data_IF_530078905230
#
_entry.id   IF_530078905230
#
_cell.length_a   1.000
_cell.length_b   1.000
_cell.length_c   1.000
_cell.angle_alpha   90.00
_cell.angle_beta   90.00
_cell.angle_gamma   90.00
#
_symmetry.space_group_name_H-M   'P 1'
#
loop_
_entity.id
_entity.type
_entity.pdbx_description
1 polymer ?
#
# COMPACT_ATOMS: atom_id res chain seq x y z
N UNK A 1 5.52 -41.27 -15.01
CA UNK A 1 4.41 -41.11 -15.40
C UNK A 1 4.13 -39.45 -14.42
N UNK A 2 4.33 -38.79 -14.84
CA UNK A 2 3.54 -37.29 -14.42
C UNK A 2 2.35 -37.34 -14.22
N UNK A 3 1.90 -37.18 -13.02
CA UNK A 3 0.23 -37.36 -12.72
C UNK A 3 0.07 -35.50 -13.17
N UNK A 4 -1.31 -35.98 -13.69
CA UNK A 4 -2.02 -34.80 -14.47
C UNK A 4 -2.75 -34.14 -13.44
N UNK A 5 -1.65 -33.31 -12.64
CA UNK A 5 -2.17 -32.26 -11.11
C UNK A 5 -3.21 -31.64 -11.74
N UNK A 6 -4.25 -31.78 -11.13
CA UNK A 6 -5.46 -30.52 -11.28
C UNK A 6 -4.79 -29.44 -11.11
N UNK A 7 -5.22 -28.30 -11.45
CA UNK A 7 -4.41 -27.02 -11.18
C UNK A 7 -5.32 -26.80 -9.85
N UNK A 8 -4.32 -25.87 -9.50
CA UNK A 8 -4.98 -25.54 -7.64
C UNK A 8 -5.66 -23.73 -7.92
N UNK A 9 -7.03 -24.06 -7.60
CA UNK A 9 -7.72 -22.98 -7.83
C UNK A 9 -7.97 -21.90 -5.79
N UNK A 10 -7.77 -20.38 -6.51
CA UNK A 10 -7.47 -19.77 -5.13
C UNK A 10 -7.91 -18.74 -5.23
N UNK A 11 -9.21 -17.73 -4.25
CA UNK A 11 -10.02 -16.97 -4.51
C UNK A 11 -8.91 -15.86 -3.87
N UNK A 12 -8.71 -15.14 -4.00
CA UNK A 12 -8.69 -13.61 -3.71
C UNK A 12 -9.65 -12.42 -3.31
N UNK A 13 -9.54 -11.99 -2.16
CA UNK A 13 -10.67 -11.31 -1.89
C UNK A 13 -10.40 -10.10 -0.84
N UNK A 14 -9.96 -9.07 -1.58
CA UNK A 14 -8.77 -7.56 -0.69
C UNK A 14 -10.61 -6.93 -0.51
N UNK A 15 -10.15 -6.26 0.40
CA UNK A 15 -10.56 -4.90 0.73
C UNK A 15 -10.79 -3.88 -0.14
N UNK A 16 -11.95 -3.04 -0.10
CA UNK A 16 -12.49 -2.19 -1.32
C UNK A 16 -11.91 -1.26 -1.47
N UNK A 17 -10.22 -0.51 -1.05
CA UNK A 17 -9.64 0.12 -1.11
C UNK A 17 -8.59 -0.12 -2.17
N UNK A 18 -8.16 1.29 -2.78
CA UNK A 18 -7.03 0.72 -4.08
C UNK A 18 -5.55 0.37 -3.03
N UNK A 19 -5.47 0.97 -2.33
CA UNK A 19 -4.09 0.50 -1.57
C UNK A 19 -4.34 -0.97 -1.02
N UNK A 20 -5.31 -2.04 -1.23
CA UNK A 20 -5.37 -3.43 -1.04
C UNK A 20 -6.14 -3.93 -2.25
N UNK A 21 -6.58 -3.96 -3.27
CA UNK A 21 -7.14 -4.18 -4.78
C UNK A 21 -6.05 -4.24 -5.20
N UNK A 22 -4.64 -3.11 -5.55
CA UNK A 22 -3.64 -3.45 -6.02
C UNK A 22 -2.51 -4.11 -5.55
N UNK A 23 -2.06 -4.67 -4.51
CA UNK A 23 -1.30 -5.60 -4.08
C UNK A 23 -2.02 -6.89 -4.59
N UNK A 24 -3.03 -7.10 -4.19
CA UNK A 24 -3.71 -8.44 -4.08
C UNK A 24 -4.26 -8.84 -5.74
N UNK A 25 -4.14 -7.84 -6.42
CA UNK A 25 -4.05 -8.11 -8.25
C UNK A 25 -3.14 -8.33 -8.71
N UNK A 26 -1.49 -7.81 -8.09
CA UNK A 26 -0.20 -8.29 -8.52
C UNK A 26 -0.08 -9.58 -7.97
N UNK A 27 -0.23 -9.73 -6.20
CA UNK A 27 -0.38 -11.37 -5.85
C UNK A 27 -1.29 -12.22 -6.77
N UNK A 28 -2.17 -11.90 -7.43
CA UNK A 28 -3.16 -12.58 -8.34
C UNK A 28 -2.48 -13.65 -9.78
N UNK A 29 -1.09 -12.09 -10.06
CA UNK A 29 -0.75 -12.58 -11.34
C UNK A 29 0.59 -13.13 -11.45
N UNK A 30 1.01 -12.79 -9.92
CA UNK A 30 2.36 -13.51 -9.42
C UNK A 30 1.73 -15.08 -9.59
N UNK A 31 1.03 -15.66 -8.24
CA UNK A 31 0.07 -16.99 -8.44
C UNK A 31 0.08 -17.59 -9.72
N UNK A 32 -1.00 -16.60 -10.52
CA UNK A 32 -1.24 -17.22 -11.77
C UNK A 32 0.11 -17.62 -12.85
N UNK A 33 0.85 -17.20 -12.54
CA UNK A 33 2.26 -16.92 -13.21
C UNK A 33 2.79 -18.59 -12.51
N UNK A 34 2.21 -19.59 -11.47
CA UNK A 34 2.86 -20.15 -10.82
C UNK A 34 1.70 -21.88 -10.92
N UNK A 35 1.20 -21.70 -12.27
CA UNK A 35 0.29 -22.51 -12.25
C UNK A 35 -0.85 -22.74 -11.20
N UNK A 36 -1.49 -21.33 -10.63
CA UNK A 36 -2.70 -21.10 -9.91
C UNK A 36 -4.07 -21.02 -10.69
N UNK A 37 -5.36 -21.23 -10.93
CA UNK A 37 -6.18 -20.76 -11.15
C UNK A 37 -6.80 -19.32 -10.51
N UNK A 38 -6.96 -18.20 -10.61
CA UNK A 38 -7.58 -17.40 -9.81
C UNK A 38 -8.73 -17.08 -9.90
N UNK A 39 -9.61 -16.75 -8.42
CA UNK A 39 -10.63 -15.94 -8.48
C UNK A 39 -10.44 -15.04 -8.00
N UNK A 40 -10.88 -13.74 -8.89
CA UNK A 40 -10.43 -12.14 -8.07
C UNK A 40 -11.64 -11.88 -7.89
N UNK A 41 -12.69 -11.74 -6.43
CA UNK A 41 -13.43 -11.62 -5.70
C UNK A 41 -13.63 -9.82 -5.50
N UNK A 42 -14.54 -9.17 -5.93
CA UNK A 42 -14.53 -7.37 -5.44
C UNK A 42 -16.06 -7.07 -6.04
N UNK A 43 -16.16 -5.92 -5.79
CA UNK A 43 -17.45 -5.12 -6.07
C UNK A 43 -17.06 -5.07 -7.66
N UNK A 44 -18.29 -4.37 -8.10
CA UNK A 44 -18.60 -4.04 -9.64
C UNK A 44 -17.04 -3.24 -9.97
N UNK A 45 -17.96 -2.16 -9.09
CA UNK A 45 -16.79 -0.56 -9.58
C UNK A 45 -15.26 -1.01 -8.74
N UNK A 46 -15.10 -1.89 -7.85
CA UNK A 46 -13.54 -2.23 -8.24
C UNK A 46 -13.02 -3.13 -8.87
N UNK A 47 -13.48 -3.65 -9.56
CA UNK A 47 -13.23 -4.18 -10.84
C UNK A 47 -12.99 -3.90 -12.07
N UNK A 48 -13.46 -2.91 -11.97
CA UNK A 48 -13.40 -2.22 -13.74
C UNK A 48 -12.37 -1.48 -13.58
N UNK A 49 -11.63 -1.50 -12.94
CA UNK A 49 -9.52 -1.26 -12.88
C UNK A 49 -8.84 -2.20 -13.45
N UNK A 50 -9.39 -3.43 -12.68
CA UNK A 50 -8.64 -4.43 -12.86
C UNK A 50 -9.26 -5.21 -13.84
N UNK A 51 -10.18 -5.22 -14.54
CA UNK A 51 -10.54 -5.67 -15.83
C UNK A 51 -9.85 -5.09 -16.88
N UNK A 52 -9.53 -3.49 -17.03
CA UNK A 52 -9.00 -2.62 -17.72
C UNK A 52 -7.10 -3.24 -17.55
N UNK A 53 -6.97 -3.72 -16.65
CA UNK A 53 -5.33 -4.20 -16.30
C UNK A 53 -5.06 -5.09 -16.55
N UNK A 54 -6.14 -6.14 -16.81
CA UNK A 54 -6.12 -7.87 -17.54
C UNK A 54 -5.94 -7.98 -18.60
N UNK A 55 -6.80 -6.52 -19.67
CA UNK A 55 -6.97 -6.42 -20.87
C UNK A 55 -5.56 -6.22 -21.64
N UNK A 56 -5.23 -5.29 -20.92
CA UNK A 56 -3.73 -4.95 -21.33
C UNK A 56 -2.33 -6.11 -20.93
N UNK A 57 -2.75 -7.09 -20.43
CA UNK A 57 -1.40 -8.04 -19.99
C UNK A 57 -1.88 -9.37 -20.37
N UNK A 58 -1.03 -10.12 -20.73
CA UNK A 58 -0.75 -11.51 -20.75
C UNK A 58 -1.48 -12.48 -20.33
N UNK A 59 -2.06 -11.84 -19.10
CA UNK A 59 -1.58 -12.67 -17.53
C UNK A 59 -3.59 -12.91 -17.14
N UNK A 60 -4.31 -12.54 -18.08
CA UNK A 60 -5.64 -12.46 -17.91
C UNK A 60 -6.40 -13.78 -18.29
N UNK A 61 -5.79 -15.19 -19.04
CA UNK A 61 -5.82 -16.78 -18.75
C UNK A 61 -6.46 -17.08 -18.02
N UNK A 62 -5.89 -16.86 -16.95
CA UNK A 62 -6.12 -17.67 -15.42
C UNK A 62 -6.69 -17.08 -14.39
N UNK A 63 -7.20 -15.96 -14.84
CA UNK A 63 -7.62 -15.19 -13.70
C UNK A 63 -8.86 -14.63 -14.39
N UNK A 64 -9.57 -15.54 -13.51
CA UNK A 64 -11.23 -14.85 -13.36
C UNK A 64 -12.04 -13.91 -12.34
N UNK A 65 -12.60 -13.02 -13.13
CA UNK A 65 -13.24 -11.94 -12.03
C UNK A 65 -14.60 -12.21 -11.49
N UNK A 66 -15.01 -12.20 -10.13
CA UNK A 66 -15.92 -12.46 -9.65
C UNK A 66 -16.73 -11.37 -9.08
N UNK A 67 -17.96 -10.94 -9.03
CA UNK A 67 -18.11 -9.97 -8.75
C UNK A 67 -18.97 -10.02 -7.63
N UNK A 68 -19.29 -9.62 -6.31
CA UNK A 68 -19.45 -9.63 -5.34
C UNK A 68 -20.85 -8.28 -5.14
N UNK A 69 -21.98 -8.67 -5.17
CA UNK A 69 -23.06 -7.38 -4.86
C UNK A 69 -23.21 -6.96 -3.19
N UNK A 70 -22.86 -5.50 -3.17
CA UNK A 70 -23.31 -5.18 -1.84
C UNK A 70 -24.58 -4.69 -1.74
N UNK A 71 -25.37 -4.99 -0.59
CA UNK A 71 -26.88 -3.90 -0.26
C UNK A 71 -26.54 -2.83 -1.16
N UNK A 72 -27.30 -2.28 -1.62
CA UNK A 72 -27.40 -0.55 -2.26
C UNK A 72 -28.27 -0.29 -1.45
N UNK A 73 -28.25 1.28 -1.35
CA UNK A 73 -29.16 2.19 -0.67
C UNK A 73 -29.44 3.07 -1.45
N UNK A 74 -30.27 4.46 -1.38
CA UNK A 74 -30.02 5.90 -1.57
C UNK A 74 -28.97 6.32 -1.77
N UNK A 75 -28.38 6.10 -0.07
CA UNK A 75 -27.20 6.77 0.49
C UNK A 75 -25.62 6.31 -0.13
N UNK A 76 -25.69 4.49 -0.64
CA UNK A 76 -24.94 4.25 -0.75
C UNK A 76 -24.93 3.64 -1.99
N UNK A 77 -25.18 3.89 -3.37
CA UNK A 77 -25.17 3.84 -4.31
C UNK A 77 -24.46 2.98 -5.22
N UNK A 78 -24.26 2.01 -5.75
CA UNK A 78 -23.14 1.07 -6.24
C UNK A 78 -21.47 1.71 -6.74
N UNK A 79 -21.73 2.88 -7.25
CA UNK A 79 -20.51 4.14 -7.03
C UNK A 79 -19.65 3.71 -6.25
N UNK A 80 -20.40 4.05 -5.07
CA UNK A 80 -19.72 4.46 -3.61
C UNK A 80 -19.26 3.12 -3.37
N UNK A 81 -19.39 2.01 -3.59
CA UNK A 81 -19.16 0.22 -3.48
C UNK A 81 -17.66 0.15 -3.52
N UNK A 82 -16.57 1.49 -3.14
CA UNK A 82 -15.09 1.51 -2.80
C UNK A 82 -15.15 2.49 -2.14
N UNK A 83 -13.35 2.37 -1.84
CA UNK A 83 -12.84 3.38 -1.19
C UNK A 83 -12.70 4.42 -2.07
N UNK A 84 -12.66 4.34 -2.89
CA UNK A 84 -12.08 5.72 -4.09
C UNK A 84 -13.51 6.31 -4.59
N UNK A 85 -12.73 7.61 -4.28
CA UNK A 85 -14.12 8.85 -4.17
C UNK A 85 -15.33 8.30 -3.77
N UNK A 86 -15.37 8.16 -2.45
CA UNK A 86 -16.58 7.77 -1.87
C UNK A 86 -16.58 8.72 -0.37
N UNK A 87 -17.60 9.79 0.00
CA UNK A 87 -17.48 10.91 0.82
C UNK A 87 -16.64 10.12 2.11
N UNK A 88 -15.98 11.20 2.87
CA UNK A 88 -15.91 10.41 4.15
C UNK A 88 -17.16 9.73 4.96
N UNK A 89 -17.54 10.47 5.47
CA UNK A 89 -19.36 10.13 6.07
C UNK A 89 -19.69 9.27 5.45
N UNK A 90 -19.25 8.25 4.46
CA UNK A 90 -20.17 7.35 4.27
C UNK A 90 -19.38 6.06 4.43
N UNK A 91 -18.00 6.46 4.43
CA UNK A 91 -17.39 4.40 4.69
C UNK A 91 -17.82 4.04 5.75
N UNK A 92 -18.59 4.31 6.79
CA UNK A 92 -18.65 3.32 7.81
C UNK A 92 -20.22 2.84 7.22
N UNK A 93 -20.85 3.18 6.78
CA UNK A 93 -21.88 2.44 5.66
C UNK A 93 -21.15 1.35 4.48
N UNK A 94 -20.33 2.54 3.77
CA UNK A 94 -19.41 1.01 3.05
C UNK A 94 -19.36 -0.32 3.62
N UNK A 95 -18.51 -0.05 4.93
CA UNK A 95 -18.11 -1.39 5.96
C UNK A 95 -19.62 -1.92 6.12
N UNK A 96 -20.95 -1.44 6.75
CA UNK A 96 -21.76 -1.77 7.10
C UNK A 96 -22.21 -2.80 5.81
N UNK A 97 -22.08 -2.43 4.67
CA UNK A 97 -23.00 -3.48 3.30
C UNK A 97 -22.18 -4.03 2.74
N UNK A 98 -20.63 -4.07 3.52
CA UNK A 98 -19.76 -4.68 2.66
C UNK A 98 -19.80 -5.96 4.14
N UNK A 99 -19.66 -6.18 5.35
CA UNK A 99 -20.35 -6.68 6.26
C UNK A 99 -21.67 -7.97 6.15
N UNK A 100 -22.62 -7.03 5.80
CA UNK A 100 -24.14 -7.49 4.97
C UNK A 100 -23.78 -8.44 4.11
N UNK A 101 -22.78 -8.51 2.70
CA UNK A 101 -22.70 -9.13 1.89
C UNK A 101 -22.03 -10.86 2.59
N UNK A 102 -22.58 -11.23 3.57
CA UNK A 102 -21.57 -12.85 3.94
C UNK A 102 -22.46 -13.34 3.22
N UNK A 103 -23.80 -13.59 3.03
CA UNK A 103 -24.31 -14.53 2.13
C UNK A 103 -24.27 -14.90 1.06
N UNK A 104 -24.03 -13.58 0.13
CA UNK A 104 -23.51 -13.54 -0.83
C UNK A 104 -22.21 -14.67 -1.57
N UNK A 105 -21.24 -13.81 -0.42
CA UNK A 105 -19.88 -14.58 -0.57
C UNK A 105 -20.14 -16.11 -0.16
N UNK A 106 -20.59 -16.53 0.55
CA UNK A 106 -20.87 -18.23 1.09
C UNK A 106 -21.52 -18.75 -0.12
N UNK A 107 -22.30 -18.25 -1.26
CA UNK A 107 -22.76 -18.46 -2.16
C UNK A 107 -21.88 -18.75 -3.75
N UNK A 108 -21.29 -17.60 -3.43
CA UNK A 108 -20.08 -17.76 -4.23
C UNK A 108 -18.74 -18.97 -4.07
N UNK A 109 -18.79 -18.84 -2.52
CA UNK A 109 -17.85 -19.93 -2.06
C UNK A 109 -18.06 -21.49 -2.41
N UNK A 110 -19.70 -21.66 -2.40
CA UNK A 110 -20.46 -22.89 -2.86
C UNK A 110 -20.42 -23.38 -4.01
N UNK A 111 -20.07 -22.14 -4.93
CA UNK A 111 -20.49 -22.08 -6.77
C UNK A 111 -19.02 -22.69 -6.69
N UNK A 112 -18.04 -21.95 -6.42
CA UNK A 112 -16.54 -22.29 -7.12
C UNK A 112 -15.97 -22.84 -6.26
N UNK A 113 -16.22 -23.50 -5.30
CA UNK A 113 -15.74 -24.43 -4.51
C UNK A 113 -13.90 -24.31 -4.82
N UNK A 114 -13.17 -23.46 -4.21
CA UNK A 114 -12.11 -23.31 -4.84
C UNK A 114 -11.48 -23.80 -3.67
N UNK A 115 -9.76 -24.15 -3.64
CA UNK A 115 -9.01 -24.98 -3.06
C UNK A 115 -8.38 -24.02 -1.91
N UNK A 116 -8.44 -22.84 -1.82
CA UNK A 116 -8.03 -21.89 -0.59
C UNK A 116 -8.86 -20.84 -0.84
N UNK A 117 -8.99 -19.86 0.00
CA UNK A 117 -9.30 -18.61 0.39
C UNK A 117 -8.24 -17.65 1.00
N UNK A 118 -7.54 -16.19 -0.17
CA UNK A 118 -6.75 -15.17 0.26
C UNK A 118 -7.53 -14.29 0.57
N UNK A 119 -7.58 -13.93 1.77
CA UNK A 119 -8.83 -12.65 2.65
C UNK A 119 -7.76 -11.90 3.42
N UNK A 120 -8.59 -10.50 3.17
CA UNK A 120 -7.77 -9.34 3.86
C UNK A 120 -8.09 -9.24 5.15
N UNK A 121 -7.69 -8.31 6.07
CA UNK A 121 -8.11 -8.07 7.49
C UNK A 121 -9.35 -7.21 8.42
N UNK A 122 -10.05 -6.64 6.84
CA UNK A 122 -11.49 -6.20 6.86
C UNK A 122 -12.17 -7.01 6.84
N UNK A 123 -12.10 -8.27 6.62
CA UNK A 123 -13.50 -9.59 6.08
C UNK A 123 -13.07 -10.77 6.84
N UNK A 124 -13.07 -10.58 7.92
CA UNK A 124 -12.52 -11.99 9.19
C UNK A 124 -13.44 -13.08 8.47
N UNK A 125 -14.86 -12.62 8.69
CA UNK A 125 -15.99 -13.21 7.73
C UNK A 125 -15.83 -13.87 6.66
N UNK A 126 -15.26 -13.62 5.86
CA UNK A 126 -14.48 -15.05 5.15
C UNK A 126 -13.98 -15.90 5.47
N UNK A 127 -13.18 -15.69 5.95
CA UNK A 127 -12.12 -16.80 6.72
C UNK A 127 -13.10 -17.87 7.44
N UNK A 128 -14.27 -17.59 8.20
CA UNK A 128 -15.19 -17.82 8.61
C UNK A 128 -16.01 -18.61 7.66
N UNK A 129 -16.33 -18.09 6.86
CA UNK A 129 -17.08 -18.82 5.71
C UNK A 129 -16.23 -19.37 5.09
N UNK A 130 -15.07 -19.61 4.38
CA UNK A 130 -14.71 -20.33 4.04
C UNK A 130 -14.24 -21.60 4.90
N UNK A 131 -14.02 -21.58 6.44
CA UNK A 131 -13.52 -22.59 6.61
C UNK A 131 -15.06 -23.36 7.43
N UNK A 132 -16.15 -22.85 7.40
CA UNK A 132 -17.57 -23.60 7.68
C UNK A 132 -17.35 -24.67 6.43
N UNK A 133 -17.35 -24.02 5.34
CA UNK A 133 -17.34 -24.73 4.01
C UNK A 133 -15.71 -25.98 3.90
N UNK A 134 -15.45 -26.04 5.19
CA UNK A 134 -13.75 -27.13 4.76
C UNK A 134 -12.85 -26.64 3.65
N UNK A 135 -13.12 -25.24 3.63
CA UNK A 135 -12.00 -24.21 2.64
C UNK A 135 -11.05 -23.55 3.58
N UNK A 136 -9.61 -23.95 3.20
CA UNK A 136 -8.79 -23.15 4.04
C UNK A 136 -8.37 -21.75 4.02
N UNK A 137 -7.98 -21.30 4.91
CA UNK A 137 -8.42 -19.67 4.49
C UNK A 137 -6.64 -18.52 5.18
N UNK A 138 -6.50 -17.83 4.38
CA UNK A 138 -4.92 -17.65 4.54
C UNK A 138 -5.06 -15.75 4.53
N UNK A 139 -4.43 -15.29 5.42
CA UNK A 139 -4.45 -13.71 5.74
C UNK A 139 -3.20 -13.26 4.79
N UNK A 140 -3.68 -12.30 3.71
CA UNK A 140 -2.40 -11.36 3.26
C UNK A 140 -3.02 -9.95 3.90
N UNK A 141 -1.45 -9.88 4.51
CA UNK A 141 -1.66 -8.47 4.88
C UNK A 141 -0.57 -7.35 3.52
N UNK A 142 -1.36 -6.27 3.18
CA UNK A 142 -0.71 -5.51 2.07
C UNK A 142 -0.02 -4.64 2.97
N UNK A 143 0.77 -4.56 4.17
CA UNK A 143 0.96 -3.29 4.80
C UNK A 143 2.27 -4.03 5.56
N UNK A 144 3.30 -3.03 5.99
CA UNK A 144 4.47 -3.37 6.62
C UNK A 144 4.28 -4.55 7.81
N UNK A 145 5.70 -5.41 8.10
CA UNK A 145 5.24 -6.34 9.19
C UNK A 145 5.62 -5.74 10.35
N UNK A 146 7.13 -4.48 10.12
CA UNK A 146 7.05 -3.61 10.90
C UNK A 146 5.97 -3.12 11.96
N UNK A 147 4.77 -2.50 11.15
CA UNK A 147 3.54 -1.87 11.86
C UNK A 147 2.94 -3.14 12.02
N UNK A 148 2.62 -4.26 11.48
CA UNK A 148 1.91 -5.28 12.18
C UNK A 148 2.51 -5.49 13.37
N UNK A 149 4.11 -5.77 13.55
CA UNK A 149 4.57 -6.49 14.59
C UNK A 149 4.22 -5.33 16.12
N UNK A 150 4.41 -4.17 15.62
CA UNK A 150 4.26 -2.67 16.94
C UNK A 150 3.03 -2.84 17.17
N UNK A 151 2.16 -2.16 16.28
CA UNK A 151 0.90 -2.42 16.64
C UNK A 151 0.21 -3.79 17.26
N UNK A 152 0.50 -4.98 16.97
CA UNK A 152 0.21 -6.34 17.68
C UNK A 152 0.94 -6.14 19.12
N UNK A 153 1.79 -5.91 18.65
CA UNK A 153 3.04 -5.95 20.54
C UNK A 153 2.05 -4.77 21.54
N UNK A 154 1.54 -3.78 20.87
CA UNK A 154 1.16 -2.68 21.58
C UNK A 154 0.07 -3.10 22.27
N UNK A 155 -0.89 -4.07 21.64
CA UNK A 155 -1.89 -4.11 22.16
C UNK A 155 -1.99 -5.94 22.75
N UNK A 156 -1.45 -6.43 22.77
CA UNK A 156 -1.57 -7.63 23.19
C UNK A 156 -0.33 -8.15 24.31
N UNK A 157 0.72 -7.51 24.53
CA UNK A 157 1.84 -8.04 24.98
C UNK A 157 1.98 -6.19 25.87
N UNK A 158 1.08 -6.15 27.23
CA UNK A 158 1.67 -5.10 28.06
C UNK A 158 2.60 -4.83 28.95
N UNK A 159 3.21 -5.97 29.17
CA UNK A 159 4.52 -6.33 30.53
C UNK A 159 5.98 -5.52 29.72
N UNK A 160 5.94 -5.41 28.58
CA UNK A 160 7.41 -5.07 27.91
C UNK A 160 7.25 -3.77 27.02
N UNK A 161 7.65 -3.48 26.75
CA UNK A 161 8.42 -2.05 25.56
C UNK A 161 8.29 -2.71 24.74
N UNK A 162 8.07 -1.73 23.01
CA UNK A 162 8.12 -2.47 21.79
C UNK A 162 9.52 -2.59 22.12
N UNK A 163 10.40 -3.85 21.22
CA UNK A 163 11.84 -3.95 21.57
C UNK A 163 13.01 -3.50 20.05
N UNK A 164 12.01 -2.54 19.69
CA UNK A 164 12.81 -1.99 18.48
C UNK A 164 12.42 -0.24 18.79
N UNK A 165 13.35 0.68 19.07
CA UNK A 165 13.38 2.17 19.27
C UNK A 165 13.29 3.01 18.15
N UNK A 166 13.72 2.18 16.85
CA UNK A 166 13.02 2.80 15.70
C UNK A 166 11.77 3.12 15.33
N UNK A 167 10.70 2.42 16.06
CA UNK A 167 9.94 2.71 15.85
C UNK A 167 8.87 3.28 16.69
N UNK A 168 8.44 4.51 16.97
CA UNK A 168 7.81 4.88 17.87
C UNK A 168 6.82 5.74 17.19
N UNK A 169 5.65 6.47 18.24
CA UNK A 169 4.87 7.66 18.03
C UNK A 169 4.98 9.08 18.47
N UNK A 170 4.99 9.52 17.93
CA UNK A 170 4.93 11.28 18.58
C UNK A 170 3.65 11.43 19.19
N UNK A 171 3.20 12.44 20.32
CA UNK A 171 2.34 12.63 20.77
C UNK A 171 1.11 12.92 19.48
N UNK A 172 1.67 13.73 18.96
CA UNK A 172 0.35 14.42 17.71
C UNK A 172 0.03 13.44 16.85
N UNK A 173 0.82 12.19 16.77
CA UNK A 173 0.35 11.09 15.71
C UNK A 173 -0.85 10.07 16.30
N UNK A 174 -1.53 9.83 15.68
CA UNK A 174 -2.99 9.00 15.75
C UNK A 174 -1.98 7.75 16.73
N UNK A 175 -2.53 7.45 17.79
CA UNK A 175 -1.97 5.84 17.94
C UNK A 175 -3.70 4.94 18.29
N UNK A 176 -3.30 4.07 17.28
CA UNK A 176 -4.29 2.91 16.97
C UNK A 176 -4.85 2.90 18.69
N UNK A 177 -6.40 2.53 18.47
CA UNK A 177 -7.18 2.65 17.14
C UNK A 177 -8.29 3.67 17.41
N UNK A 178 -7.96 4.75 17.22
CA UNK A 178 -8.43 6.25 17.12
C UNK A 178 -9.75 5.97 16.13
N UNK A 179 -10.21 5.07 15.04
CA UNK A 179 -11.08 4.52 14.69
C UNK A 179 -12.46 3.86 14.90
N UNK A 180 -13.05 4.78 16.12
CA UNK A 180 -14.25 3.89 16.46
C UNK A 180 -15.10 3.11 15.66
N UNK A 181 -15.29 3.74 14.50
CA UNK A 181 -15.93 2.59 13.63
C UNK A 181 -15.55 1.28 13.23
N UNK A 182 -13.82 1.55 13.28
CA UNK A 182 -13.50 -0.01 12.81
C UNK A 182 -13.44 -0.98 14.51
N UNK A 183 -13.22 -0.41 15.40
CA UNK A 183 -13.50 -0.81 16.63
C UNK A 183 -14.91 -1.53 16.75
N UNK A 184 -15.88 -0.74 16.22
CA UNK A 184 -17.45 -1.03 16.53
C UNK A 184 -17.69 -2.28 15.17
N UNK A 185 -17.32 -2.18 14.20
CA UNK A 185 -17.24 -3.07 13.08
C UNK A 185 -16.87 -4.39 13.71
N UNK A 186 -15.67 -4.79 14.69
CA UNK A 186 -14.75 -5.75 14.97
C UNK A 186 -15.61 -6.51 15.84
N UNK A 187 -16.41 -5.41 16.71
CA UNK A 187 -16.99 -6.10 17.63
C UNK A 187 -18.69 -6.26 17.13
N UNK A 188 -18.93 -6.38 16.15
CA UNK A 188 -20.38 -6.46 15.86
C UNK A 188 -20.04 -7.74 15.05
N UNK A 189 -18.51 -8.11 14.61
CA UNK A 189 -18.28 -9.58 13.90
C UNK A 189 -18.64 -10.46 14.79
N UNK A 190 -18.69 -10.20 16.33
CA UNK A 190 -18.90 -11.55 17.08
C UNK A 190 -17.33 -12.00 16.96
N UNK A 191 -16.54 -11.17 16.80
CA UNK A 191 -14.59 -11.62 17.31
C UNK A 191 -14.29 -10.64 18.27
N UNK A 192 -13.91 -11.34 19.15
CA UNK A 192 -12.98 -10.23 20.10
C UNK A 192 -11.94 -10.13 20.40
N UNK A 193 -11.06 -10.08 19.22
CA UNK A 193 -9.98 -9.57 19.19
C UNK A 193 -9.38 -8.43 17.63
N UNK A 194 -9.08 -7.86 18.07
CA UNK A 194 -8.82 -6.79 17.06
C UNK A 194 -7.88 -7.64 16.17
N UNK A 195 -6.89 -8.60 16.19
CA UNK A 195 -6.27 -9.21 15.74
C UNK A 195 -6.80 -10.48 15.05
N UNK A 196 -8.03 -10.63 14.93
CA UNK A 196 -8.86 -12.26 15.30
C UNK A 196 -8.03 -12.63 13.51
N UNK A 197 -7.91 -11.76 12.47
CA UNK A 197 -7.46 -11.83 11.14
C UNK A 197 -6.58 -12.85 10.90
N UNK A 198 -5.01 -12.62 11.75
CA UNK A 198 -4.37 -13.38 12.12
C UNK A 198 -4.40 -14.71 12.73
N UNK A 199 -5.09 -14.44 14.01
CA UNK A 199 -5.57 -16.34 14.16
C UNK A 199 -6.20 -17.32 13.26
N UNK A 200 -7.30 -16.50 12.21
CA UNK A 200 -7.67 -17.57 11.62
C UNK A 200 -7.06 -17.75 10.37
N UNK A 201 -6.08 -17.45 9.71
CA UNK A 201 -5.19 -17.57 9.13
C UNK A 201 -4.77 -19.15 8.76
N UNK A 202 -4.89 -19.84 8.18
CA UNK A 202 -4.57 -21.50 8.17
C UNK A 202 -2.77 -21.20 8.31
N UNK A 203 -2.15 -21.48 9.35
CA UNK A 203 -0.80 -22.13 9.23
C UNK A 203 0.20 -20.53 8.91
N UNK A 204 0.06 -20.24 7.75
CA UNK A 204 0.89 -19.08 7.57
C UNK A 204 0.69 -17.80 7.46
N UNK A 205 0.84 -16.58 7.17
CA UNK A 205 0.63 -15.10 6.99
C UNK A 205 1.44 -14.65 5.45
N UNK A 206 0.69 -14.13 5.03
CA UNK A 206 1.07 -13.69 3.75
C UNK A 206 1.64 -12.28 3.90
N UNK A 207 2.76 -11.52 3.80
CA UNK A 207 2.92 -10.25 3.97
C UNK A 207 3.74 -9.44 2.98
N UNK A 208 2.87 -8.72 2.17
CA UNK A 208 4.09 -7.61 1.20
C UNK A 208 4.66 -6.70 1.68
N UNK A 209 5.78 -7.61 1.65
CA UNK A 209 7.42 -7.41 2.06
C UNK A 209 8.52 -7.54 1.76
N UNK A 210 9.74 -7.54 1.84
CA UNK A 210 11.13 -8.25 1.39
C UNK A 210 11.79 -8.31 2.78
N UNK A 211 13.08 -9.22 2.99
CA UNK A 211 13.46 -9.57 4.48
C UNK A 211 14.84 -9.37 4.25
N UNK A 212 14.94 -8.57 2.93
CA UNK A 212 16.60 -7.59 2.79
C UNK A 212 15.59 -6.26 3.64
N UNK A 213 14.28 -6.13 3.62
CA UNK A 213 14.46 -4.45 4.52
C UNK A 213 13.70 -5.27 5.97
N UNK A 214 12.71 -5.91 6.18
CA UNK A 214 12.41 -5.84 7.26
C UNK A 214 12.50 -7.21 8.23
N UNK A 215 13.78 -7.96 7.84
CA UNK A 215 14.00 -9.25 8.29
C UNK A 215 13.67 -9.66 9.75
N UNK A 216 14.50 -8.47 10.57
CA UNK A 216 13.61 -8.38 12.34
C UNK A 216 12.22 -8.15 12.50
N UNK A 217 11.63 -7.65 11.59
CA UNK A 217 10.50 -7.56 12.28
C UNK A 217 9.67 -8.50 11.35
N UNK A 218 10.08 -9.23 10.80
CA UNK A 218 8.98 -10.33 9.99
C UNK A 218 9.30 -11.47 11.18
N UNK A 219 10.73 -12.11 11.89
CA UNK A 219 11.17 -12.47 12.74
C UNK A 219 10.29 -12.38 14.15
N UNK A 220 10.32 -11.66 14.57
CA UNK A 220 9.70 -10.82 15.51
C UNK A 220 8.06 -11.27 15.42
N UNK A 221 7.31 -10.38 14.64
CA UNK A 221 6.43 -10.73 14.18
C UNK A 221 5.55 -12.58 14.41
N UNK A 222 6.56 -13.17 13.73
CA UNK A 222 6.10 -14.47 13.64
C UNK A 222 6.24 -14.88 15.14
N UNK A 223 7.32 -14.52 16.13
CA UNK A 223 7.37 -15.36 17.18
C UNK A 223 6.30 -14.98 17.87
N UNK A 224 5.84 -13.39 17.70
CA UNK A 224 4.38 -13.00 18.42
C UNK A 224 3.16 -14.08 17.97
N UNK A 225 3.27 -13.97 16.65
CA UNK A 225 1.59 -15.18 16.29
C UNK A 225 2.24 -16.24 16.31
N UNK A 226 3.05 -16.91 16.41
CA UNK A 226 3.38 -18.10 16.78
C UNK A 226 3.10 -18.62 15.12
N UNK A 227 3.26 -17.92 13.95
CA UNK A 227 2.90 -18.57 12.49
C UNK A 227 3.82 -18.31 11.75
N UNK A 228 4.42 -18.63 10.83
CA UNK A 228 5.66 -18.80 9.73
C UNK A 228 4.72 -17.42 8.84
N UNK A 229 5.43 -16.25 8.89
CA UNK A 229 5.48 -14.76 8.01
C UNK A 229 6.30 -15.31 6.67
N UNK A 230 5.29 -15.34 5.57
CA UNK A 230 5.60 -15.54 4.33
C UNK A 230 5.77 -14.38 3.65
N UNK A 231 7.08 -14.12 3.29
CA UNK A 231 7.15 -12.41 2.42
C UNK A 231 7.02 -12.75 0.75
N UNK A 232 6.12 -12.12 0.38
CA UNK A 232 5.30 -12.40 -1.19
C UNK A 232 5.88 -11.29 -2.12
N UNK A 233 7.26 -10.53 -1.59
CA UNK A 233 8.01 -9.85 -2.73
C UNK A 233 7.13 -8.47 -2.55
N UNK A 234 7.87 -7.13 -2.94
CA UNK A 234 7.38 -6.05 -3.14
C UNK A 234 5.71 -5.66 -3.73
N UNK A 235 5.54 -6.37 -4.44
CA UNK A 235 4.01 -6.21 -5.71
C UNK A 235 3.89 -5.14 -6.38
N UNK A 236 5.24 -4.68 -7.23
CA UNK A 236 5.16 -3.24 -7.59
C UNK A 236 4.28 -3.40 -8.96
N UNK A 237 3.46 -2.70 -8.77
CA UNK A 237 2.85 -2.03 -9.90
C UNK A 237 3.86 -1.29 -11.23
N UNK A 238 3.59 -1.96 -12.23
CA UNK A 238 4.37 -1.12 -13.76
C UNK A 238 3.60 -0.71 -14.58
N UNK A 239 3.23 0.39 -15.12
CA UNK A 239 2.69 0.91 -16.05
C UNK A 239 3.22 0.46 -17.17
N UNK A 240 1.77 -0.25 -17.98
CA UNK A 240 1.62 -0.44 -19.03
C UNK A 240 1.83 0.65 -20.14
N UNK A 241 2.67 0.64 -20.47
CA UNK A 241 3.45 1.80 -21.13
C UNK A 241 2.64 3.39 -22.62
N UNK A 242 1.52 2.82 -22.55
CA UNK A 242 0.28 3.60 -23.04
C UNK A 242 -0.16 5.11 -22.27
N UNK A 243 -0.38 5.00 -20.95
CA UNK A 243 -0.68 6.05 -20.26
C UNK A 243 1.00 7.24 -19.88
N UNK A 244 1.68 6.93 -20.78
CA UNK A 244 2.95 7.51 -21.25
C UNK A 244 2.46 9.36 -21.11
N UNK A 245 2.37 9.90 -19.56
CA UNK A 245 2.65 11.70 -20.20
C UNK A 245 3.99 12.03 -20.11
N UNK A 246 3.90 11.84 -21.94
CA UNK A 246 5.03 12.20 -22.42
C UNK A 246 5.34 13.31 -22.25
N UNK A 247 5.06 14.22 -21.79
CA UNK A 247 5.47 15.46 -21.14
C UNK A 247 5.75 15.61 -19.74
N UNK A 248 5.82 14.96 -18.91
CA UNK A 248 6.53 14.64 -17.91
C UNK A 248 7.54 13.86 -18.06
N UNK A 249 7.84 13.04 -18.12
CA UNK A 249 9.06 12.25 -18.88
C UNK A 249 9.78 12.91 -19.70
N UNK A 250 9.55 13.64 -20.64
CA UNK A 250 10.60 14.59 -21.66
C UNK A 250 10.82 15.76 -20.57
N UNK A 251 10.16 16.30 -19.73
CA UNK A 251 10.56 17.57 -19.16
C UNK A 251 11.72 17.26 -17.85
N UNK A 252 11.30 16.01 -17.26
CA UNK A 252 12.60 15.09 -17.01
C UNK A 252 13.41 14.93 -17.40
N UNK A 253 13.58 14.47 -18.98
CA UNK A 253 15.03 14.39 -19.64
C UNK A 253 15.39 15.42 -19.96
N UNK A 254 14.60 16.84 -19.74
CA UNK A 254 15.69 17.92 -19.62
C UNK A 254 16.82 18.60 -18.46
N UNK A 255 16.66 17.73 -17.50
CA UNK A 255 17.52 17.85 -16.22
C UNK A 255 18.46 16.87 -15.68
N UNK A 256 19.20 17.25 -15.31
CA UNK A 256 20.37 16.58 -15.05
C UNK A 256 20.12 15.64 -14.21
N UNK A 257 20.94 14.47 -13.91
CA UNK A 257 21.07 13.05 -13.10
C UNK A 257 20.86 13.77 -11.43
N UNK A 258 19.99 13.04 -10.86
CA UNK A 258 19.32 13.21 -9.52
C UNK A 258 19.05 14.65 -8.61
N UNK A 259 18.44 15.24 -9.80
CA UNK A 259 18.58 17.00 -9.83
C UNK A 259 16.76 17.55 -9.05
N UNK A 260 15.87 16.72 -9.43
CA UNK A 260 15.01 16.72 -9.11
C UNK A 260 14.01 16.09 -7.86
N UNK A 261 13.29 16.39 -7.47
CA UNK A 261 12.20 15.92 -6.27
C UNK A 261 11.15 15.72 -6.98
N UNK A 262 10.81 14.96 -6.89
CA UNK A 262 9.21 13.90 -6.74
C UNK A 262 8.61 14.09 -5.76
N UNK A 263 7.42 14.96 -5.99
CA UNK A 263 6.37 15.08 -4.37
C UNK A 263 4.74 14.72 -4.77
N UNK A 264 4.34 13.43 -3.83
CA UNK A 264 3.15 13.68 -3.79
C UNK A 264 2.78 12.69 -2.43
N UNK A 265 1.37 13.07 -2.10
CA UNK A 265 0.91 12.80 -0.98
C UNK A 265 0.31 11.52 -1.13
N UNK A 266 0.21 10.97 -2.17
CA UNK A 266 -0.75 9.69 -2.02
C UNK A 266 -2.42 9.90 -2.58
N UNK A 267 -3.24 8.86 -2.86
CA UNK A 267 -4.28 9.08 -3.59
C UNK A 267 -5.45 9.59 -2.29
N UNK A 268 -5.13 9.20 -1.25
CA UNK A 268 -5.98 9.62 0.03
C UNK A 268 -5.71 11.26 0.86
N UNK A 269 -5.00 11.99 0.56
CA UNK A 269 -4.62 12.72 1.19
C UNK A 269 -4.39 13.94 0.62
N UNK A 270 -4.51 14.81 1.09
CA UNK A 270 -5.22 16.40 0.47
C UNK A 270 -4.65 17.47 1.72
N UNK A 271 -3.45 18.66 0.73
CA UNK A 271 -3.01 19.69 1.54
C UNK A 271 -3.78 20.56 1.74
N UNK A 272 -4.04 20.92 3.16
CA UNK A 272 -4.53 22.14 3.49
C UNK A 272 -3.59 23.58 2.76
N UNK A 273 -4.68 24.35 2.51
CA UNK A 273 -4.16 25.74 1.83
C UNK A 273 -2.45 26.15 2.77
N UNK A 274 -2.73 26.25 4.43
CA UNK A 274 -2.00 26.48 4.99
C UNK A 274 -0.23 25.29 4.68
N UNK A 275 -0.64 24.11 4.85
CA UNK A 275 0.57 23.27 4.14
C UNK A 275 0.51 23.28 2.44
N UNK A 276 -0.33 23.65 1.54
CA UNK A 276 -0.01 23.55 0.65
C UNK A 276 1.43 25.35 -0.17
N UNK A 277 0.92 26.54 1.01
CA UNK A 277 1.73 27.74 0.97
C UNK A 277 3.16 27.03 1.44
N UNK A 278 3.04 26.00 2.68
CA UNK A 278 4.56 25.84 3.51
C UNK A 278 5.62 25.56 2.25
N UNK A 279 4.87 23.99 1.91
CA UNK A 279 5.35 23.35 0.43
C UNK A 279 6.26 24.29 -0.64
N UNK A 280 4.77 25.01 -1.07
CA UNK A 280 5.15 25.76 -2.10
C UNK A 280 6.60 27.25 -1.62
N UNK A 281 6.69 27.39 -0.71
CA UNK A 281 7.79 28.69 0.01
C UNK A 281 9.17 27.83 -0.06
N UNK A 282 8.79 26.35 0.83
CA UNK A 282 10.05 25.80 0.74
C UNK A 282 10.49 25.02 -0.45
N UNK A 283 9.92 25.13 -2.00
CA UNK A 283 10.54 24.73 -2.64
C UNK A 283 10.94 26.13 -3.53
N UNK A 284 10.68 27.16 -3.45
CA UNK A 284 11.00 28.29 -3.35
C UNK A 284 12.47 28.79 -2.69
N UNK A 285 12.63 27.93 -1.92
CA UNK A 285 14.12 28.65 -0.38
C UNK A 285 15.00 27.01 -1.28
N UNK A 286 14.68 25.56 -1.12
CA UNK A 286 15.39 24.69 -1.77
C UNK A 286 16.27 25.06 -3.14
N UNK A 287 15.58 25.61 -4.33
CA UNK A 287 15.98 26.18 -5.65
C UNK A 287 16.15 24.81 -6.36
N UNK A 288 15.72 23.41 -5.99
CA UNK A 288 15.93 22.40 -6.63
C UNK A 288 14.80 22.47 -7.72
N UNK A 289 14.93 21.60 -8.57
CA UNK A 289 14.15 21.18 -9.91
C UNK A 289 12.53 19.96 -8.61
N UNK A 290 11.92 20.40 -8.89
CA UNK A 290 10.36 19.42 -8.43
C UNK A 290 9.64 19.53 -9.55
N UNK A 291 9.14 18.03 -9.42
CA UNK A 291 7.43 17.77 -10.14
C UNK A 291 6.33 17.46 -8.43
N UNK A 292 5.77 18.48 -8.81
CA UNK A 292 4.97 18.13 -7.93
C UNK A 292 3.20 18.06 -7.62
N UNK A 293 2.40 16.50 -7.69
CA UNK A 293 1.51 16.15 -7.85
C UNK A 293 0.64 17.12 -6.85
N UNK A 294 -0.71 17.66 -7.24
CA UNK A 294 -1.73 18.01 -6.17
C UNK A 294 -2.49 17.48 -6.46
N UNK A 295 -3.49 17.60 -5.57
CA UNK A 295 -5.04 16.98 -5.75
C UNK A 295 -5.67 17.78 -5.09
N UNK A 296 -7.54 17.43 -4.64
CA UNK A 296 -8.81 18.02 -4.51
C UNK A 296 -9.50 17.17 -3.96
N UNK A 297 -10.03 17.12 -2.91
CA UNK A 297 -11.27 16.48 -2.70
C UNK A 297 -12.45 16.28 -4.02
N UNK A 298 -12.75 15.41 -4.34
CA UNK A 298 -13.66 15.47 -5.23
C UNK A 298 -15.00 15.30 -5.15
N UNK A 299 -15.20 16.70 -6.17
CA UNK A 299 -16.79 17.58 -6.34
C UNK A 299 -16.33 18.90 -5.63
N UNK A 300 -14.95 19.82 -4.94
CA UNK A 300 -14.68 20.41 -4.49
C UNK A 300 -13.82 21.85 -5.84
N UNK A 301 -14.41 22.77 -5.98
CA UNK A 301 -14.05 23.31 -7.25
C UNK A 301 -12.97 24.24 -5.94
N UNK A 302 -11.49 23.59 -6.15
CA UNK A 302 -10.78 24.28 -5.81
C UNK A 302 -9.95 25.10 -7.13
N UNK A 303 -9.52 26.41 -6.84
CA UNK A 303 -8.53 26.83 -7.71
C UNK A 303 -7.18 26.42 -7.08
N UNK A 304 -6.34 25.98 -8.13
CA UNK A 304 -4.50 26.23 -7.50
C UNK A 304 -4.20 27.29 -7.23
N UNK A 305 -4.29 27.85 -8.63
CA UNK A 305 -4.22 29.67 -7.90
C UNK A 305 -4.45 30.05 -6.45
N UNK A 306 -5.49 30.24 -5.79
CA UNK A 306 -6.02 30.25 -5.00
C UNK A 306 -5.44 29.54 -3.37
N UNK A 307 -4.68 28.54 -3.89
CA UNK A 307 -4.04 27.32 -2.89
C UNK A 307 -2.48 27.90 -2.71
N UNK A 308 -2.19 28.13 -3.72
CA UNK A 308 -0.67 28.76 -3.82
C UNK A 308 -0.62 29.65 -3.58
N UNK A 309 1.36 30.11 -3.24
CA UNK A 309 1.32 31.85 -2.86
C UNK A 309 1.43 32.59 -4.14
N UNK A 310 0.32 33.85 -3.98
CA UNK A 310 0.36 34.93 -5.42
C UNK A 310 2.17 34.86 -6.27
N UNK A 311 1.80 34.63 -7.53
CA UNK A 311 3.10 34.60 -8.52
C UNK A 311 4.33 33.46 -8.09
N UNK A 312 3.61 32.69 -7.49
CA UNK A 312 4.64 31.11 -7.43
C UNK A 312 4.99 30.79 -8.47
N UNK A 313 4.10 30.17 -9.67
CA UNK A 313 4.94 29.67 -10.79
C UNK A 313 5.25 30.58 -11.72
N UNK A 314 5.25 31.51 -11.38
CA UNK A 314 6.22 32.73 -12.01
C UNK A 314 7.63 32.46 -11.32
N UNK A 315 7.93 32.88 -10.33
CA UNK A 315 9.02 32.89 -9.88
C UNK A 315 9.54 31.28 -9.99
N UNK A 316 8.94 30.37 -10.08
CA UNK A 316 9.61 28.79 -9.94
C UNK A 316 10.27 28.49 -11.69
N UNK A 317 9.19 29.22 -12.30
CA UNK A 317 9.70 28.94 -13.61
C UNK A 317 9.96 27.80 -14.26
N UNK A 318 10.90 27.48 -15.08
CA UNK A 318 11.51 26.23 -15.61
C UNK A 318 11.68 25.19 -14.38
N UNK A 319 12.06 25.34 -13.44
CA UNK A 319 12.41 24.56 -12.31
C UNK A 319 11.22 23.65 -12.17
N UNK A 320 10.21 24.44 -11.73
CA UNK A 320 8.95 23.54 -11.28
C UNK A 320 8.05 22.99 -12.23
N UNK A 321 7.45 21.60 -12.31
CA UNK A 321 6.53 21.28 -12.86
C UNK A 321 5.27 20.91 -12.16
N UNK A 322 3.99 21.45 -11.68
CA UNK A 322 3.01 21.28 -10.90
C UNK A 322 1.85 20.59 -12.16
N UNK A 323 1.56 19.08 -11.72
CA UNK A 323 0.38 17.99 -12.22
C UNK A 323 -0.51 18.01 -11.45
N UNK A 324 -1.98 18.41 -12.08
CA UNK A 324 -3.01 18.41 -11.40
C UNK A 324 -4.00 16.88 -11.67
N UNK A 325 -4.11 15.99 -10.43
CA UNK A 325 -4.10 14.67 -10.42
C UNK A 325 -3.94 13.75 -10.77
N UNK A 326 -3.40 13.10 -11.71
CA UNK A 326 -2.60 11.57 -11.61
C UNK A 326 -1.11 11.89 -12.71
N UNK A 327 -0.08 11.01 -12.01
CA UNK A 327 1.00 11.26 -12.77
C UNK A 327 1.49 9.68 -12.48
N UNK A 328 2.67 9.48 -13.84
CA UNK A 328 3.08 8.22 -13.70
C UNK A 328 4.42 7.79 -12.57
N UNK A 329 4.01 7.40 -11.10
CA UNK A 329 4.64 7.47 -10.12
C UNK A 329 6.04 6.79 -10.96
N UNK A 330 5.71 5.20 -11.20
CA UNK A 330 6.72 4.74 -11.62
C UNK A 330 7.65 5.22 -12.47
N UNK A 331 7.18 5.63 -13.78
CA UNK A 331 8.18 6.15 -14.31
C UNK A 331 8.85 7.29 -14.12
N UNK A 332 8.20 8.39 -13.65
CA UNK A 332 9.02 9.27 -12.14
C UNK A 332 9.87 8.88 -11.86
N UNK A 333 9.74 8.25 -10.61
CA UNK A 333 10.64 7.10 -9.92
C UNK A 333 12.09 6.50 -10.61
N UNK A 334 11.93 5.70 -11.33
CA UNK A 334 12.73 4.99 -12.46
C UNK A 334 13.96 6.16 -13.52
N UNK A 335 12.88 7.35 -13.26
CA UNK A 335 13.73 8.60 -14.35
C UNK A 335 15.28 9.00 -13.42
N UNK A 336 16.18 8.71 -14.51
CA UNK A 336 17.54 9.05 -13.59
C UNK A 336 17.70 10.69 -13.27
N UNK A 337 16.79 11.77 -13.41
CA UNK A 337 17.10 12.55 -13.12
C UNK A 337 16.38 12.94 -11.80
N UNK A 338 15.59 11.77 -10.87
CA UNK A 338 15.03 11.83 -9.80
C UNK A 338 15.81 11.47 -9.00
N UNK A 339 16.36 12.44 -8.15
CA UNK A 339 17.06 12.51 -6.55
C UNK A 339 16.33 12.33 -5.59
N UNK A 340 15.10 12.18 -5.41
CA UNK A 340 14.69 12.55 -4.06
C UNK A 340 12.98 11.85 -4.42
N UNK A 341 12.03 11.21 -3.33
CA UNK A 341 11.05 11.52 -3.47
C UNK A 341 10.29 11.99 -2.20
N UNK A 342 9.88 12.90 -2.04
CA UNK A 342 8.72 14.01 -1.04
C UNK A 342 7.58 12.68 -1.06
N UNK A 343 7.46 11.97 -0.08
CA UNK A 343 6.41 11.03 0.06
C UNK A 343 5.47 10.95 1.55
N UNK A 344 4.41 10.58 1.34
CA UNK A 344 3.35 10.31 2.26
C UNK A 344 3.92 9.09 3.26
N UNK A 345 4.51 8.27 2.96
CA UNK A 345 5.58 6.59 3.52
C UNK A 345 3.67 6.13 3.40
N UNK A 346 2.94 5.97 2.56
CA UNK A 346 1.95 4.80 2.36
C UNK A 346 2.63 3.50 1.87
N UNK A 347 2.49 2.51 2.42
CA UNK A 347 3.25 0.88 2.47
C UNK A 347 3.62 1.07 0.63
N UNK A 348 2.59 1.15 -0.35
CA UNK A 348 2.83 0.78 -1.66
C UNK A 348 4.29 1.98 -1.95
N UNK A 349 3.91 3.03 -1.69
CA UNK A 349 4.97 4.47 -2.33
C UNK A 349 6.39 4.22 -1.35
N UNK A 350 5.98 3.63 -0.61
CA UNK A 350 7.39 2.99 0.44
C UNK A 350 8.30 2.04 -0.45
N UNK A 351 7.58 0.72 -0.97
CA UNK A 351 8.01 -0.36 -1.59
C UNK A 351 8.81 0.17 -3.12
N UNK A 352 7.64 1.19 -3.73
CA UNK A 352 8.10 1.55 -4.88
C UNK A 352 9.43 2.36 -4.94
N UNK A 353 9.34 3.49 -3.91
CA UNK A 353 10.81 4.21 -3.77
C UNK A 353 12.15 3.40 -3.66
N UNK A 354 12.04 2.43 -2.53
CA UNK A 354 13.24 0.97 -2.51
C UNK A 354 13.57 0.95 -3.85
N UNK A 355 12.03 -0.01 -4.40
CA UNK A 355 12.43 -0.57 -6.06
C UNK A 355 13.26 0.14 -6.89
N UNK A 356 12.67 1.31 -7.19
CA UNK A 356 13.49 2.28 -7.71
C UNK A 356 15.20 2.43 -7.35
N UNK A 357 15.23 2.66 -6.05
CA UNK A 357 16.06 2.88 -5.51
C UNK A 357 16.41 4.46 -4.95
N UNK A 358 15.00 4.80 -5.16
CA UNK A 358 14.99 6.82 -4.56
C UNK A 358 15.27 6.70 -3.56
N UNK A 359 15.86 7.35 -2.21
CA UNK A 359 15.67 8.40 -1.30
C UNK A 359 14.37 8.94 -0.77
N UNK A 360 13.55 8.72 0.07
CA UNK A 360 12.68 9.50 0.70
C UNK A 360 12.90 10.35 1.65
N UNK A 361 11.97 11.69 1.00
CA UNK A 361 11.94 12.80 2.31
C UNK A 361 10.18 12.68 2.82
N UNK A 362 10.60 12.01 3.78
CA UNK A 362 9.12 11.57 4.49
C UNK A 362 8.26 12.74 5.21
N UNK A 363 7.40 12.85 4.54
CA UNK A 363 6.22 13.59 5.41
C UNK A 363 4.67 12.69 5.38
N UNK A 364 4.48 11.51 6.57
CA UNK A 364 3.57 11.21 7.07
C UNK A 364 2.43 11.91 7.77
N UNK A 365 1.25 11.53 7.63
CA UNK A 365 0.11 12.13 8.15
C UNK A 365 -0.85 11.43 8.78
N UNK A 366 -1.20 9.93 8.40
CA UNK A 366 -1.96 8.95 9.34
C UNK A 366 -1.05 7.89 8.99
N UNK A 367 -2.46 6.97 9.50
CA UNK A 367 -2.63 5.61 9.78
C UNK A 367 -0.88 5.07 9.80
N UNK A 368 -0.47 4.10 9.38
CA UNK A 368 0.92 3.59 9.34
C UNK A 368 1.91 4.56 8.63
N UNK A 369 1.81 5.54 8.10
CA UNK A 369 2.41 5.99 7.27
C UNK A 369 3.62 6.60 8.37
N UNK A 370 3.89 7.19 9.29
CA UNK A 370 4.64 7.41 10.67
C UNK A 370 5.62 6.05 11.32
N UNK A 371 4.74 4.74 11.20
CA UNK A 371 5.86 4.09 11.25
C UNK A 371 6.74 3.63 9.80
N UNK A 372 6.04 3.56 8.69
CA UNK A 372 6.73 3.28 7.52
C UNK A 372 8.07 4.81 7.23
N UNK A 373 7.96 5.29 7.94
CA UNK A 373 8.76 6.62 7.80
C UNK A 373 10.13 6.19 8.54
N UNK A 374 9.29 5.86 9.48
CA UNK A 374 10.85 5.58 10.65
C UNK A 374 11.55 4.18 10.36
N UNK A 375 10.93 3.53 9.86
CA UNK A 375 11.55 2.45 8.95
C UNK A 375 12.70 2.89 7.88
N UNK A 376 11.85 3.32 7.11
CA UNK A 376 12.75 4.09 5.80
C UNK A 376 13.98 5.04 6.09
N UNK A 377 13.92 5.68 8.07
CA UNK A 377 14.78 6.50 8.34
C UNK A 377 16.32 5.29 9.08
N UNK A 378 15.68 4.57 9.55
CA UNK A 378 16.22 3.31 10.40
C UNK A 378 17.08 2.34 8.96
N UNK A 379 16.10 2.51 8.03
CA UNK A 379 17.69 2.15 6.70
C UNK A 379 18.13 2.51 6.49
N UNK A 380 17.96 3.79 6.40
CA UNK A 380 18.97 4.97 6.14
C UNK A 380 19.06 5.51 4.72
N UNK A 381 17.56 5.45 4.50
CA UNK A 381 17.30 5.44 3.07
C UNK A 381 15.71 6.82 3.38
N UNK A 382 15.89 7.63 4.38
CA UNK A 382 15.22 8.57 4.44
C UNK A 382 15.78 9.49 4.80
N UNK A 383 15.00 10.71 5.31
CA UNK A 383 15.13 11.88 6.32
C UNK A 383 13.97 11.99 6.71
N UNK A 384 13.12 12.53 7.66
CA UNK A 384 12.11 13.03 8.20
C UNK A 384 11.92 14.48 7.93
N UNK A 385 10.82 15.53 7.30
CA UNK A 385 10.21 16.83 8.05
C UNK A 385 10.46 17.30 9.15
N UNK A 386 11.30 18.14 9.64
CA UNK A 386 10.94 18.26 11.17
C UNK A 386 9.74 18.83 11.30
N UNK A 387 9.01 18.14 12.46
CA UNK A 387 7.80 18.90 12.46
C UNK A 387 8.07 19.27 14.43
N UNK A 388 7.10 20.61 13.86
CA UNK A 388 6.69 20.87 15.62
C UNK A 388 5.56 19.93 16.48
N UNK A 389 6.04 20.38 18.31
CA UNK A 389 4.66 19.94 18.99
C UNK A 389 3.63 19.48 18.94
N UNK A 390 2.78 20.03 17.82
CA UNK A 390 1.48 20.13 16.73
C UNK A 390 1.52 19.44 16.07
N UNK A 391 2.71 18.94 15.14
CA UNK A 391 2.53 18.00 14.12
C UNK A 391 2.74 19.34 12.78
N UNK A 392 3.08 20.42 13.10
CA UNK A 392 2.62 21.52 11.74
C UNK A 392 4.67 21.03 11.37
N UNK A 393 4.35 21.29 10.12
CA UNK A 393 5.85 21.83 9.07
C UNK A 393 6.24 22.99 9.05
N UNK A 394 7.46 23.61 8.55
CA UNK A 394 7.88 25.43 7.68
C UNK A 394 8.01 24.72 6.53
N UNK A 395 8.28 25.84 5.94
CA UNK A 395 8.86 26.38 4.75
C UNK A 395 10.46 25.59 4.32
N UNK A 396 10.87 26.43 6.09
CA UNK A 396 12.62 26.04 6.02
C UNK A 396 13.05 25.04 6.29
N UNK A 397 11.97 24.22 7.34
CA UNK A 397 12.31 22.66 7.50
C UNK A 397 11.83 21.53 6.33
N UNK A 398 10.89 22.02 5.82
CA UNK A 398 10.75 21.15 4.73
C UNK A 398 11.77 21.81 3.28
N UNK A 399 12.16 22.91 3.24
CA UNK A 399 13.46 22.89 1.98
C UNK A 399 14.96 22.34 2.73
N UNK A 400 15.08 22.21 3.99
CA UNK A 400 16.03 21.86 4.53
C UNK A 400 16.32 20.15 4.30
N UNK A 401 15.30 19.65 4.27
CA UNK A 401 14.82 18.32 4.48
C UNK A 401 15.16 17.62 2.95
N UNK A 402 15.10 18.55 1.55
CA UNK A 402 15.12 18.49 0.30
C UNK A 402 16.88 18.90 0.47
N UNK A 403 17.33 19.56 0.67
CA UNK A 403 18.75 20.36 0.37
C UNK A 403 19.67 18.82 1.05
N UNK A 404 19.40 18.51 2.33
CA UNK A 404 19.80 17.01 2.87
C UNK A 404 19.92 16.26 1.76
N UNK A 405 18.59 15.81 1.00
CA UNK A 405 18.83 14.79 0.29
C UNK A 405 19.10 15.41 -1.48
N UNK A 406 19.09 16.67 -1.64
CA UNK A 406 19.45 16.83 -3.26
C UNK A 406 21.15 17.51 -3.23
N UNK A 407 21.41 18.06 -2.72
CA UNK A 407 22.51 19.09 -2.40
C UNK A 407 23.43 18.23 -1.44
N UNK A 408 23.33 18.00 -0.13
CA UNK A 408 24.28 17.55 0.46
C UNK A 408 25.51 15.84 0.38
N UNK A 409 25.87 15.81 0.90
CA UNK A 409 27.01 14.89 0.89
C UNK A 409 26.02 13.72 1.54
N UNK A 410 25.51 13.81 2.17
CA UNK A 410 24.32 12.84 3.14
C UNK A 410 23.71 12.36 2.28
N UNK A 411 23.05 13.16 1.03
CA UNK A 411 21.90 12.86 0.05
C UNK A 411 22.86 11.28 -1.05
N UNK A 412 23.56 11.17 -1.49
CA UNK A 412 24.80 10.77 -1.85
C UNK A 412 25.04 9.32 -1.13
N UNK A 413 25.39 9.28 0.16
CA UNK A 413 25.33 8.17 1.19
C UNK A 413 23.63 7.44 0.85
N UNK A 414 22.54 8.25 1.10
CA UNK A 414 21.40 7.42 1.31
C UNK A 414 20.72 6.92 -0.22
N UNK A 415 21.20 7.60 -1.25
CA UNK A 415 21.21 6.80 -2.45
C UNK A 415 22.37 5.94 -2.84
N UNK A 416 22.95 5.75 -2.36
CA UNK A 416 23.82 4.72 -2.15
C UNK A 416 23.35 3.46 -1.77
N UNK A 417 22.82 3.83 -0.20
CA UNK A 417 21.96 2.91 0.49
C UNK A 417 20.59 2.26 -0.80
N UNK A 418 19.83 3.29 -1.06
CA UNK A 418 18.72 2.57 -1.33
C UNK A 418 18.88 1.95 -2.65
N UNK A 419 20.10 2.61 -3.39
CA UNK A 419 20.30 1.55 -4.95
C UNK A 419 21.02 0.02 -4.03
N UNK A 420 21.56 -0.08 -3.15
CA UNK A 420 21.98 -1.30 -2.51
C UNK A 420 20.53 -2.17 -2.16
N UNK A 421 19.92 -1.45 -1.33
CA UNK A 421 18.40 -2.29 -0.64
C UNK A 421 17.44 -2.87 -1.82
N UNK A 422 17.40 -1.80 -3.39
CA UNK A 422 16.76 -1.89 -4.38
C UNK A 422 17.50 -3.62 -4.81
N UNK A 423 18.69 -3.51 -5.00
CA UNK A 423 19.15 -4.82 -5.82
C UNK A 423 19.16 -5.98 -4.89
N UNK A 424 18.87 -5.62 -3.36
CA UNK A 424 18.88 -6.98 -2.26
C UNK A 424 17.42 -7.23 -2.91
N UNK A 425 16.59 -6.49 -3.02
CA UNK A 425 14.96 -6.60 -3.09
C UNK A 425 14.63 -7.84 -4.24
N UNK A 426 15.30 -6.77 -5.58
CA UNK A 426 15.15 -7.46 -6.63
C UNK A 426 15.41 -9.08 -6.45
N UNK A 427 16.79 -9.39 -6.51
CA UNK A 427 17.56 -10.25 -6.06
C UNK A 427 16.45 -11.41 -5.43
N UNK A 428 15.94 -11.22 -4.77
CA UNK A 428 14.99 -11.91 -3.60
C UNK A 428 13.86 -12.14 -3.89
N UNK A 429 12.84 -11.21 -4.67
CA UNK A 429 11.76 -11.27 -5.51
C UNK A 429 11.26 -12.25 -5.96
N UNK A 430 11.95 -13.60 -7.27
CA UNK A 430 11.40 -14.41 -7.45
C UNK A 430 11.24 -15.68 -6.55
N UNK A 431 12.18 -15.75 -5.54
CA UNK A 431 12.85 -16.63 -4.89
C UNK A 431 11.70 -16.68 -3.38
N UNK A 432 11.20 -15.27 -3.21
CA UNK A 432 10.09 -15.39 -2.00
C UNK A 432 8.34 -15.36 -2.76
N UNK A 433 8.56 -15.28 -3.95
CA UNK A 433 7.17 -15.37 -4.15
C UNK A 433 6.84 -16.97 -4.96
N UNK A 434 8.31 -17.63 -5.34
CA UNK A 434 8.29 -19.08 -5.25
C UNK A 434 8.12 -19.50 -4.35
N UNK A 435 8.40 -19.41 -3.00
CA UNK A 435 8.53 -19.98 -1.49
C UNK A 435 6.66 -19.83 -1.22
N UNK A 436 5.98 -18.41 -1.62
CA UNK A 436 4.79 -18.39 -1.11
C UNK A 436 3.87 -19.35 -1.98
N UNK A 437 4.34 -19.77 -3.32
CA UNK A 437 3.80 -20.51 -3.95
C UNK A 437 3.39 -21.67 -3.32
N UNK A 438 4.98 -22.50 -3.12
CA UNK A 438 4.75 -23.63 -2.45
C UNK A 438 4.17 -23.39 -1.10
N UNK A 439 4.73 -22.79 -0.38
CA UNK A 439 3.72 -23.10 1.25
C UNK A 439 1.86 -22.87 0.86
N UNK A 440 1.87 -22.30 -0.37
CA UNK A 440 0.11 -22.28 -0.53
C UNK A 440 -0.38 -23.75 -1.12
N UNK A 441 0.25 -23.88 -1.80
CA UNK A 441 0.71 -25.49 -2.50
C UNK A 441 0.04 -26.59 -1.51
N UNK A 442 1.18 -26.67 -0.44
CA UNK A 442 1.34 -27.35 1.08
C UNK A 442 0.04 -27.62 1.23
N UNK A 443 -0.27 -26.04 2.08
CA UNK A 443 -1.70 -26.30 2.48
C UNK A 443 -3.27 -26.69 2.03
N UNK A 444 -2.84 -26.63 0.63
CA UNK A 444 -4.16 -27.23 -0.31
C UNK A 444 -3.55 -28.71 -0.46
N UNK A 445 -2.64 -28.76 -0.51
CA UNK A 445 -2.65 -30.98 -0.55
C UNK A 445 -2.57 -31.46 0.68
N UNK A 446 -2.07 -30.86 1.79
CA UNK A 446 -2.80 -31.29 3.03
C UNK A 446 -4.01 -31.59 3.58
N UNK A 447 -5.07 -30.22 3.23
CA UNK A 447 -6.19 -30.14 3.06
C UNK A 447 -7.10 -31.19 2.68
N UNK A 448 -6.68 -31.69 1.38
CA UNK A 448 -7.23 -32.38 0.15
C UNK A 448 -7.12 -33.41 0.93
N UNK A 449 -5.89 -33.98 1.74
CA UNK A 449 -5.45 -35.36 2.44
C UNK A 449 -6.49 -35.87 3.04
N UNK A 450 -6.69 -34.34 4.19
CA UNK A 450 -7.37 -34.89 5.11
C UNK A 450 -9.03 -35.04 5.07
N UNK A 451 -9.31 -34.77 3.48
CA UNK A 451 -11.51 -34.73 3.42
C UNK A 451 -10.73 -36.30 2.69
#
# INVERSE_FOLDING_TARGET
MEGNQSMLSILLFPWLGHGHVSPFLQLAKNLSKRNFKIYFCSTPVSLEPVRGDLARSSDGATIHLVELHLPSSPELPPEYHTTKNIPPNLIPKLFEAFSQSKSNFSTILSSLKPDMVIYDRFQTWAATASLSLGIPAVHFAPGAAAVHSFYYHLAEITDSPFPYDALYLQDYEEKPPANAVMSKVIKEDGQHSRYGHFKLSQDIILVKTSRSFEGKYIDYLSGLLQKKIVSVGPLIVRATGEDDDSGILQWLSSKSRFSTVFISCGSENYLSKDQMQEVAKGLEISKVNFIWVVRFPQGERISLDEMLPKGFLERVGERGLIVQGWAPQDGILAHPSTGAFVSHCGWNSTLESIHFGVPVISMPFKLDQPLNARLMVEAGVAVEVVRDGSGNFSSQEFANAIKKVIVEETGQEMREKAAELSEKMKNEDERVTNEAAEELRKICMEHKQKK
#
